data_IF_329379651121
#
_entry.id   IF_329379651121
#
_cell.length_a   1.000
_cell.length_b   1.000
_cell.length_c   1.000
_cell.angle_alpha   90.00
_cell.angle_beta   90.00
_cell.angle_gamma   90.00
#
_symmetry.space_group_name_H-M   'P 1'
#
loop_
_entity.id
_entity.type
_entity.pdbx_description
1 polymer ?
#
# COMPACT_ATOMS: atom_id res chain seq x y z
N UNK A 1 -16.86 23.89 -12.65
CA UNK A 1 -17.39 22.58 -12.29
C UNK A 1 -15.78 21.57 -12.07
N UNK A 2 -15.79 21.32 -10.64
CA UNK A 2 -14.50 20.36 -10.51
C UNK A 2 -14.74 18.93 -11.60
N UNK A 3 -13.55 19.20 -12.04
CA UNK A 3 -13.33 18.12 -13.26
C UNK A 3 -13.42 16.63 -12.67
N UNK A 4 -14.49 15.46 -13.48
CA UNK A 4 -14.97 14.16 -12.97
C UNK A 4 -13.66 13.56 -13.09
N UNK A 5 -13.39 12.69 -11.90
CA UNK A 5 -12.20 11.96 -11.43
C UNK A 5 -12.69 10.15 -12.77
N UNK A 6 -11.79 10.22 -13.36
CA UNK A 6 -11.47 8.95 -14.24
C UNK A 6 -10.99 7.91 -13.09
N UNK A 7 -12.37 7.36 -12.77
CA UNK A 7 -11.86 5.99 -12.22
C UNK A 7 -11.08 4.89 -12.57
N UNK A 8 -11.32 4.67 -13.95
CA UNK A 8 -10.60 3.62 -14.90
C UNK A 8 -9.01 4.12 -15.20
N UNK A 9 -8.60 5.23 -14.92
CA UNK A 9 -7.34 5.90 -15.17
C UNK A 9 -6.44 5.55 -13.91
N UNK A 10 -7.38 6.20 -12.46
CA UNK A 10 -6.97 5.78 -11.26
C UNK A 10 -6.80 4.60 -10.91
N UNK A 11 -7.97 3.22 -11.35
CA UNK A 11 -7.21 2.17 -10.60
C UNK A 11 -6.27 1.67 -11.61
N UNK A 12 -6.17 1.78 -13.00
CA UNK A 12 -5.24 0.89 -13.60
C UNK A 12 -3.63 1.71 -12.96
N UNK A 13 -3.64 3.04 -12.89
CA UNK A 13 -1.93 3.58 -12.29
C UNK A 13 -2.09 3.16 -11.02
N UNK A 14 -2.97 3.25 -10.10
CA UNK A 14 -3.05 2.49 -9.15
C UNK A 14 -3.01 1.13 -8.65
N UNK A 15 -2.97 0.25 -9.72
CA UNK A 15 -2.79 -1.18 -9.14
C UNK A 15 -1.28 -1.38 -9.83
N UNK A 16 -0.94 -1.00 -10.78
CA UNK A 16 0.58 -0.94 -11.45
C UNK A 16 1.63 0.11 -10.40
N UNK A 17 1.13 1.52 -10.02
CA UNK A 17 1.83 1.87 -8.91
C UNK A 17 1.78 0.71 -7.51
N UNK A 18 0.57 0.15 -6.72
CA UNK A 18 -0.02 -0.29 -5.70
C UNK A 18 1.29 -1.67 -5.98
N UNK A 19 1.19 -2.55 -6.96
CA UNK A 19 1.86 -3.57 -7.03
C UNK A 19 3.12 -3.55 -6.68
N UNK A 20 4.17 -2.67 -8.04
CA UNK A 20 5.44 -2.57 -7.84
C UNK A 20 5.92 -1.99 -6.77
N UNK A 21 4.99 -1.27 -5.87
CA UNK A 21 5.39 -0.70 -4.58
C UNK A 21 5.00 -1.93 -3.68
N UNK A 22 4.47 -2.30 -3.99
CA UNK A 22 4.22 -3.88 -2.97
C UNK A 22 5.42 -4.81 -3.04
N UNK A 23 5.65 -5.49 -4.39
CA UNK A 23 6.72 -6.22 -4.52
C UNK A 23 8.32 -5.68 -4.18
N UNK A 24 8.47 -4.32 -4.23
CA UNK A 24 9.33 -4.08 -3.59
C UNK A 24 9.19 -4.09 -1.68
N UNK A 25 8.49 -3.54 -1.57
CA UNK A 25 8.03 -4.15 -0.13
C UNK A 25 8.12 -4.80 0.47
N UNK A 26 7.68 -6.29 0.22
CA UNK A 26 7.65 -7.74 0.56
C UNK A 26 9.12 -7.98 -0.31
N UNK A 27 9.83 -7.58 -1.25
CA UNK A 27 11.21 -8.44 -1.53
C UNK A 27 12.29 -7.56 -0.57
N UNK A 28 12.08 -6.12 0.05
CA UNK A 28 13.71 -5.42 0.37
C UNK A 28 13.53 -6.04 1.74
N UNK A 29 13.04 -6.07 2.65
CA UNK A 29 12.87 -6.79 3.93
C UNK A 29 13.42 -8.30 3.79
N UNK A 30 12.81 -9.48 2.63
CA UNK A 30 13.44 -10.48 2.43
C UNK A 30 14.96 -10.81 2.05
N UNK A 31 15.36 -9.48 1.38
CA UNK A 31 16.88 -9.62 0.62
C UNK A 31 17.83 -8.95 1.75
N UNK A 32 16.91 -7.86 2.51
CA UNK A 32 18.02 -6.66 2.98
C UNK A 32 18.61 -7.60 4.01
N UNK A 33 18.11 -8.22 4.66
CA UNK A 33 18.18 -9.11 6.19
C UNK A 33 18.23 -10.46 6.55
N UNK A 34 19.07 -11.05 6.03
CA UNK A 34 19.31 -12.73 5.56
C UNK A 34 19.43 -12.96 6.96
N UNK A 35 19.23 -12.18 8.48
CA UNK A 35 19.66 -12.95 9.83
C UNK A 35 18.71 -12.50 10.88
N UNK A 36 17.75 -11.34 10.63
CA UNK A 36 17.10 -11.79 12.00
C UNK A 36 16.24 -10.72 11.96
N UNK A 37 15.46 -10.94 11.34
CA UNK A 37 13.90 -10.06 11.42
C UNK A 37 12.71 -10.58 11.75
N UNK A 38 12.40 -9.90 13.15
CA UNK A 38 11.17 -10.40 14.02
C UNK A 38 9.76 -9.98 12.85
N UNK A 39 8.77 -10.55 12.73
CA UNK A 39 7.76 -10.56 12.34
C UNK A 39 7.14 -8.85 12.86
N UNK A 40 7.40 -8.20 13.31
CA UNK A 40 7.13 -7.43 13.92
C UNK A 40 7.83 -6.27 13.17
N UNK A 41 9.75 -6.14 12.70
CA UNK A 41 9.87 -5.28 12.52
C UNK A 41 9.60 -5.06 10.60
N UNK A 42 8.86 -6.67 10.00
CA UNK A 42 7.84 -6.36 8.76
C UNK A 42 7.10 -5.25 8.73
N UNK A 43 6.06 -5.83 10.22
CA UNK A 43 4.90 -5.12 9.78
C UNK A 43 5.41 -3.61 10.09
N UNK A 44 6.34 -3.27 11.39
CA UNK A 44 7.04 -1.68 11.28
C UNK A 44 7.53 -1.12 10.14
N UNK A 45 8.36 -1.40 9.56
CA UNK A 45 8.47 -1.53 7.38
C UNK A 45 7.46 -1.09 7.06
N UNK A 46 6.65 -1.80 6.87
CA UNK A 46 5.83 -2.00 5.86
C UNK A 46 4.75 -0.74 6.35
N UNK A 47 4.20 -0.72 7.48
CA UNK A 47 3.35 0.89 8.35
C UNK A 47 4.37 1.79 7.70
N UNK A 48 5.18 2.22 8.44
CA UNK A 48 6.53 3.07 8.56
C UNK A 48 6.12 3.97 7.12
N UNK A 49 6.89 3.00 5.83
CA UNK A 49 6.16 3.34 4.56
C UNK A 49 5.02 3.63 3.63
N UNK A 50 3.72 2.28 4.31
CA UNK A 50 2.13 3.11 4.24
C UNK A 50 2.11 4.12 4.71
N UNK A 51 2.03 4.93 5.66
CA UNK A 51 1.98 6.31 6.38
C UNK A 51 2.49 7.19 5.47
N UNK A 52 3.99 6.91 4.52
CA UNK A 52 4.70 7.92 4.03
C UNK A 52 3.67 8.00 2.53
N UNK A 53 3.40 7.31 2.44
CA UNK A 53 2.79 6.93 0.69
C UNK A 53 1.60 7.79 1.46
N UNK A 54 0.67 7.22 1.87
CA UNK A 54 -0.65 8.07 2.40
C UNK A 54 -0.42 9.50 2.40
N UNK A 55 0.59 9.99 2.76
CA UNK A 55 1.01 11.22 3.43
C UNK A 55 1.23 12.15 2.17
N UNK A 56 2.34 11.35 1.21
CA UNK A 56 2.47 12.09 -0.12
C UNK A 56 1.24 11.74 -1.30
N UNK A 57 0.38 10.98 -0.98
CA UNK A 57 -0.85 10.84 -2.11
C UNK A 57 -2.14 11.93 -1.69
N UNK A 58 -1.79 12.48 -0.02
CA UNK A 58 -3.02 13.57 0.38
C UNK A 58 -2.15 14.95 0.12
N UNK A 59 -0.96 15.25 0.01
CA UNK A 59 -0.73 15.97 -0.26
C UNK A 59 -1.13 16.77 -1.78
N UNK A 60 -0.25 15.38 -2.57
CA UNK A 60 -0.79 15.80 -3.92
C UNK A 60 -2.25 16.01 -4.02
N UNK A 61 -3.20 15.23 -3.32
CA UNK A 61 -4.50 15.72 -3.67
C UNK A 61 -4.58 16.58 -3.26
N UNK A 62 -4.46 17.37 -2.46
CA UNK A 62 -4.44 18.67 -1.54
C UNK A 62 -4.13 19.65 -3.06
N UNK A 63 -2.98 19.60 -3.13
CA UNK A 63 -2.40 20.67 -4.28
C UNK A 63 -2.74 20.22 -5.47
N UNK A 64 -3.61 19.25 -5.72
CA UNK A 64 -3.90 18.94 -7.14
C UNK A 64 -5.10 19.74 -7.72
N UNK A 65 -5.16 20.69 -8.80
CA UNK A 65 -5.67 21.66 -9.43
C UNK A 65 -6.75 21.22 -10.49
N UNK A 66 -6.18 20.15 -10.77
CA UNK A 66 -6.61 19.39 -11.95
C UNK A 66 -7.24 17.73 -11.69
N UNK A 67 -8.04 17.42 -12.50
CA UNK A 67 -9.18 16.39 -12.02
C UNK A 67 -8.20 14.85 -12.43
N UNK A 68 -6.93 14.97 -13.78
CA UNK A 68 -5.86 13.65 -13.63
C UNK A 68 -5.03 13.76 -12.36
N UNK A 69 -4.56 15.18 -11.93
CA UNK A 69 -3.83 14.70 -10.50
C UNK A 69 -4.77 14.48 -9.35
N UNK A 70 -6.00 14.79 -9.19
CA UNK A 70 -6.48 14.09 -8.16
C UNK A 70 -6.46 12.33 -8.24
N UNK A 71 -7.20 11.98 -9.75
CA UNK A 71 -7.07 10.76 -9.46
C UNK A 71 -6.17 10.00 -9.15
N UNK A 72 -4.97 10.43 -9.77
CA UNK A 72 -3.60 9.46 -9.25
C UNK A 72 -3.47 9.81 -8.00
N UNK A 73 -3.87 11.37 -7.24
CA UNK A 73 -3.22 10.61 -5.84
C UNK A 73 -4.21 9.61 -5.29
N UNK A 74 -5.46 10.05 -5.81
CA UNK A 74 -6.21 8.90 -5.02
C UNK A 74 -6.06 7.69 -5.29
N UNK A 75 -5.83 6.48 -6.59
CA UNK A 75 -4.86 5.84 -7.00
C UNK A 75 -3.74 5.79 -5.59
N UNK A 76 -2.35 6.28 -5.34
CA UNK A 76 -2.04 6.18 -4.47
C UNK A 76 -2.19 6.01 -2.80
N UNK A 77 -2.97 6.55 -2.81
CA UNK A 77 -3.73 6.72 -1.65
C UNK A 77 -4.24 5.07 -1.56
N UNK A 78 -4.72 4.91 -2.25
CA UNK A 78 -5.43 3.45 -2.04
C UNK A 78 -4.76 2.33 -2.44
N UNK A 79 -3.43 2.25 -2.87
CA UNK A 79 -2.36 1.14 -3.42
C UNK A 79 -1.97 0.59 -1.92
N UNK A 80 -1.58 1.31 -1.35
CA UNK A 80 -1.28 0.68 0.05
C UNK A 80 -2.13 0.27 1.32
N UNK A 81 -3.44 0.71 1.38
CA UNK A 81 -5.26 0.04 1.47
C UNK A 81 -5.11 -0.86 0.76
N UNK A 82 -5.08 -1.29 0.06
CA UNK A 82 -5.69 -2.52 -0.54
C UNK A 82 -4.77 -3.62 -0.23
N UNK A 83 -3.60 -3.43 -0.15
CA UNK A 83 -2.55 -4.64 0.07
C UNK A 83 -2.81 -4.53 1.73
N UNK A 84 -2.84 -3.33 2.53
CA UNK A 84 -3.24 -3.93 3.78
C UNK A 84 -4.27 -5.00 4.07
N UNK A 85 -5.57 -4.50 3.13
CA UNK A 85 -6.70 -5.27 3.28
C UNK A 85 -6.00 -6.65 3.04
N UNK A 86 -5.40 -6.87 2.18
CA UNK A 86 -4.81 -8.12 1.36
C UNK A 86 -3.91 -9.29 3.02
N UNK A 87 -2.56 -8.21 3.54
CA UNK A 87 -2.14 -8.78 4.64
C UNK A 87 -3.13 -9.38 5.45
N UNK A 88 -4.17 -8.11 6.21
CA UNK A 88 -4.93 -8.67 7.30
C UNK A 88 -5.83 -9.61 7.01
N UNK A 89 -6.06 -10.21 5.95
CA UNK A 89 -7.43 -11.09 5.71
C UNK A 89 -6.11 -12.19 5.69
N UNK A 90 -4.47 -12.71 5.14
CA UNK A 90 -3.63 -13.43 5.28
C UNK A 90 -3.27 -13.92 6.53
N UNK A 91 -3.42 -12.44 7.45
CA UNK A 91 -3.10 -12.93 8.48
C UNK A 91 -4.09 -13.17 9.63
N UNK A 92 -5.31 -13.04 9.43
CA UNK A 92 -6.78 -13.27 10.08
C UNK A 92 -7.09 -14.84 9.64
N UNK A 93 -6.62 -14.84 8.40
CA UNK A 93 -7.04 -16.66 7.89
C UNK A 93 -6.05 -17.65 7.92
N UNK A 94 -4.78 -17.23 7.84
CA UNK A 94 -3.75 -18.17 7.65
C UNK A 94 -2.98 -18.39 8.84
N UNK A 95 -2.63 -17.10 9.18
CA UNK A 95 -1.17 -16.72 10.46
C UNK A 95 -1.96 -17.32 11.65
N UNK A 96 -3.43 -16.66 11.98
CA UNK A 96 -3.85 -16.20 13.24
C UNK A 96 -4.56 -18.18 13.44
N UNK A 97 -4.72 -18.63 12.73
CA UNK A 97 -5.67 -20.04 12.80
C UNK A 97 -4.19 -21.10 13.12
N UNK A 98 -2.90 -21.32 12.49
CA UNK A 98 -2.22 -22.03 12.56
C UNK A 98 -1.52 -21.61 13.43
N UNK A 99 -1.14 -20.17 14.85
CA UNK A 99 -1.04 -20.47 16.17
C UNK A 99 -1.91 -21.08 16.90
N UNK A 100 -3.37 -21.12 16.58
CA UNK A 100 -4.32 -21.72 18.17
C UNK A 100 -4.46 -23.17 17.44
N UNK A 101 -3.56 -23.97 16.60
CA UNK A 101 -3.79 -25.68 16.26
C UNK A 101 -2.28 -26.13 17.40
N UNK A 102 -1.81 -25.61 17.84
CA UNK A 102 -0.68 -26.22 19.24
C UNK A 102 -1.15 -25.66 20.45
#
# INVERSE_FOLDING_TARGET
MKGQIDWIRTVFFGAISGGFLWAIMLTLPLSVIHGVTTTRDFYTFVSATSIGIVIVGFTLYSRATTSLWRSTAVGIILAPLTGWSILLFVTLTVVLPRHGMY
#
